data_IF_683876315067
#
_entry.id   IF_683876315067
#
_cell.length_a   1.000
_cell.length_b   1.000
_cell.length_c   1.000
_cell.angle_alpha   90.00
_cell.angle_beta   90.00
_cell.angle_gamma   90.00
#
_symmetry.space_group_name_H-M   'P 1'
#
loop_
_entity.id
_entity.type
_entity.pdbx_description
1 polymer ?
#
# COMPACT_ATOMS: atom_id res chain seq x y z
N UNK A 1 6.48 -30.29 -59.32
CA UNK A 1 6.53 -30.16 -57.78
C UNK A 1 5.33 -30.18 -57.00
N UNK A 2 6.02 -30.55 -56.21
CA UNK A 2 4.87 -31.44 -54.74
C UNK A 2 4.24 -30.03 -53.70
N UNK A 3 3.30 -29.83 -54.32
CA UNK A 3 2.18 -28.72 -53.80
C UNK A 3 2.09 -29.46 -52.63
N UNK A 4 1.80 -30.36 -52.02
CA UNK A 4 1.47 -30.66 -50.77
C UNK A 4 2.79 -30.27 -49.75
N UNK A 5 4.45 -30.62 -50.25
CA UNK A 5 5.68 -29.78 -49.56
C UNK A 5 5.43 -28.31 -49.14
N UNK A 6 4.90 -27.80 -50.02
CA UNK A 6 4.76 -26.17 -49.64
C UNK A 6 3.63 -25.54 -48.92
N UNK A 7 2.53 -26.71 -48.76
CA UNK A 7 2.02 -26.18 -47.62
C UNK A 7 1.58 -26.19 -46.21
N UNK A 8 2.57 -27.58 -46.02
CA UNK A 8 3.14 -28.17 -44.37
C UNK A 8 4.33 -27.11 -44.09
N UNK A 9 5.48 -26.08 -44.81
CA UNK A 9 6.09 -25.41 -44.55
C UNK A 9 5.35 -24.14 -44.42
N UNK A 10 4.47 -23.62 -45.08
CA UNK A 10 3.40 -21.99 -44.83
C UNK A 10 3.01 -22.08 -43.22
N UNK A 11 2.04 -23.57 -42.78
CA UNK A 11 1.61 -24.04 -41.59
C UNK A 11 2.27 -24.14 -40.11
N UNK A 12 3.99 -24.43 -40.84
CA UNK A 12 4.67 -24.37 -39.42
C UNK A 12 5.62 -23.26 -39.58
N UNK A 13 5.11 -21.86 -40.24
CA UNK A 13 5.63 -20.60 -39.31
C UNK A 13 4.98 -19.75 -38.52
N UNK A 14 3.84 -19.84 -38.51
CA UNK A 14 2.71 -19.11 -38.32
C UNK A 14 2.52 -19.67 -36.58
N UNK A 15 3.29 -20.24 -35.98
CA UNK A 15 3.54 -20.75 -34.46
C UNK A 15 4.59 -20.24 -33.02
N UNK A 16 5.71 -19.71 -34.22
CA UNK A 16 6.59 -18.61 -33.35
C UNK A 16 5.72 -17.22 -33.01
N UNK A 17 4.96 -17.87 -32.07
CA UNK A 17 4.65 -16.49 -30.85
C UNK A 17 6.10 -16.74 -30.13
N UNK A 18 7.05 -15.78 -30.13
CA UNK A 18 7.79 -15.39 -29.06
C UNK A 18 7.04 -14.80 -27.71
N UNK A 19 6.75 -15.62 -27.29
CA UNK A 19 6.39 -14.88 -25.85
C UNK A 19 7.46 -13.68 -25.22
N UNK A 20 7.13 -12.95 -24.70
CA UNK A 20 7.70 -11.46 -24.70
C UNK A 20 7.95 -12.21 -23.11
N UNK A 21 9.44 -12.51 -22.86
CA UNK A 21 9.82 -12.79 -21.88
C UNK A 21 10.71 -11.70 -20.96
N UNK A 22 10.52 -11.23 -19.87
CA UNK A 22 11.10 -10.11 -18.75
C UNK A 22 12.18 -10.98 -18.46
N UNK A 23 12.50 -9.36 -17.52
CA UNK A 23 13.30 -9.88 -16.53
C UNK A 23 12.64 -10.35 -15.31
N UNK A 24 14.12 -10.97 -14.21
CA UNK A 24 13.35 -11.28 -12.81
C UNK A 24 12.81 -10.31 -12.02
N UNK A 25 11.59 -10.64 -12.34
CA UNK A 25 11.09 -9.60 -10.93
C UNK A 25 10.62 -8.61 -11.93
N UNK A 26 10.57 -8.37 -13.32
CA UNK A 26 9.30 -7.93 -14.06
C UNK A 26 8.14 -8.64 -14.78
N UNK A 27 7.44 -7.93 -15.05
CA UNK A 27 6.17 -8.63 -15.83
C UNK A 27 5.65 -7.62 -16.86
N UNK A 28 4.89 -8.37 -17.89
CA UNK A 28 4.67 -7.47 -19.19
C UNK A 28 2.86 -6.66 -18.54
N UNK A 29 3.19 -5.67 -19.13
CA UNK A 29 2.19 -4.31 -19.37
C UNK A 29 1.96 -4.71 -20.60
N UNK A 30 0.06 -4.08 -20.90
CA UNK A 30 -0.53 -4.12 -22.27
C UNK A 30 -0.14 -5.38 -22.82
N UNK A 31 0.58 -6.47 -22.64
CA UNK A 31 1.12 -7.61 -23.41
C UNK A 31 2.46 -6.91 -24.26
N UNK A 32 3.41 -5.76 -24.18
CA UNK A 32 4.19 -5.15 -25.11
C UNK A 32 5.24 -4.84 -24.45
N UNK A 33 5.31 -4.03 -23.17
CA UNK A 33 6.24 -3.71 -22.48
C UNK A 33 6.49 -4.10 -20.63
N UNK A 34 8.00 -4.54 -20.89
CA UNK A 34 8.28 -4.95 -19.61
C UNK A 34 8.76 -3.83 -18.79
N UNK A 35 7.94 -4.00 -17.70
CA UNK A 35 8.37 -3.20 -16.36
C UNK A 35 8.79 -3.78 -15.28
N UNK A 36 9.43 -3.65 -14.20
CA UNK A 36 9.49 -4.28 -13.16
C UNK A 36 8.15 -4.21 -12.19
N UNK A 37 8.00 -5.59 -11.62
CA UNK A 37 6.46 -5.44 -11.40
C UNK A 37 6.73 -4.62 -9.46
N UNK A 38 5.44 -4.88 -9.53
CA UNK A 38 4.81 -3.95 -8.27
C UNK A 38 5.78 -4.50 -6.96
N UNK A 39 6.66 -3.74 -6.42
CA UNK A 39 7.84 -3.88 -5.30
C UNK A 39 9.10 -4.03 -5.59
N UNK A 40 8.84 -3.70 -7.16
CA UNK A 40 10.33 -3.88 -7.82
C UNK A 40 10.73 -2.85 -8.37
N UNK A 41 12.27 -1.97 -8.73
CA UNK A 41 12.79 -0.93 -9.15
C UNK A 41 13.93 -1.95 -10.17
N UNK A 42 14.23 -1.00 -11.04
CA UNK A 42 15.44 -0.71 -12.11
C UNK A 42 15.88 -0.41 -13.01
N UNK A 43 16.81 -0.05 -13.90
CA UNK A 43 16.83 0.55 -15.02
C UNK A 43 16.59 -0.18 -16.20
N UNK A 44 16.60 -1.19 -16.78
CA UNK A 44 16.09 -2.07 -17.55
C UNK A 44 15.10 -3.76 -17.19
N UNK A 45 14.18 -3.61 -17.42
CA UNK A 45 13.34 -4.65 -17.41
C UNK A 45 13.30 -6.01 -18.57
N UNK A 46 14.07 -5.92 -19.28
CA UNK A 46 14.27 -6.65 -21.05
C UNK A 46 14.84 -8.24 -20.19
N UNK A 47 14.11 -9.22 -21.28
CA UNK A 47 14.86 -10.47 -21.15
C UNK A 47 16.29 -10.53 -20.43
N UNK A 48 17.14 -11.59 -19.29
CA UNK A 48 18.29 -11.30 -19.08
C UNK A 48 18.87 -10.05 -18.38
N UNK A 49 17.79 -9.15 -17.78
CA UNK A 49 18.32 -8.17 -16.67
C UNK A 49 17.83 -8.84 -15.50
N UNK A 50 17.70 -7.39 -14.22
CA UNK A 50 17.10 -7.95 -12.88
C UNK A 50 16.84 -6.71 -12.48
N UNK A 51 15.39 -6.69 -12.08
CA UNK A 51 15.32 -6.05 -11.17
C UNK A 51 14.98 -6.07 -10.09
N UNK A 52 15.62 -5.54 -8.90
CA UNK A 52 15.73 -5.41 -7.65
C UNK A 52 13.93 -4.82 -6.70
N UNK A 53 14.34 -5.96 -5.69
CA UNK A 53 13.28 -5.86 -5.19
C UNK A 53 13.51 -4.51 -3.89
N UNK A 54 12.13 -3.76 -3.54
CA UNK A 54 12.30 -2.85 -2.90
C UNK A 54 12.64 -3.26 -1.45
N UNK A 55 13.28 -2.88 -0.46
CA UNK A 55 13.94 -3.03 0.90
C UNK A 55 12.59 -2.32 1.80
N UNK A 56 12.52 -2.61 3.31
CA UNK A 56 12.47 -1.94 4.20
C UNK A 56 10.96 -1.97 4.27
N UNK A 57 10.22 -2.54 4.07
CA UNK A 57 8.48 -2.61 3.59
C UNK A 57 8.28 -1.48 2.74
N UNK A 58 9.29 -0.81 1.87
CA UNK A 58 8.96 -0.29 0.83
C UNK A 58 8.23 -1.29 -0.58
N UNK A 59 7.52 -0.10 -1.49
CA UNK A 59 7.24 -0.52 -2.45
C UNK A 59 6.92 0.29 -3.31
N UNK A 60 6.79 -0.40 -4.54
CA UNK A 60 6.92 0.96 -5.87
C UNK A 60 5.68 0.61 -6.64
N UNK A 61 4.98 1.61 -7.25
CA UNK A 61 4.00 1.15 -8.52
C UNK A 61 5.09 0.56 -10.09
N UNK A 62 4.32 -0.46 -10.72
CA UNK A 62 4.61 -0.92 -11.52
C UNK A 62 4.46 0.40 -13.20
N UNK A 63 5.35 0.63 -13.84
CA UNK A 63 5.90 1.70 -15.15
C UNK A 63 6.86 2.25 -15.28
N UNK A 64 6.91 3.37 -15.43
CA UNK A 64 8.04 4.19 -15.78
C UNK A 64 8.53 5.01 -14.90
N UNK A 65 7.78 4.92 -13.80
CA UNK A 65 8.30 5.18 -11.96
C UNK A 65 9.06 4.36 -11.62
N UNK A 66 9.51 3.50 -11.89
CA UNK A 66 10.27 2.32 -11.34
C UNK A 66 10.78 1.32 -12.54
N UNK A 67 11.16 1.60 -13.50
CA UNK A 67 11.69 0.85 -14.77
C UNK A 67 11.80 2.40 -15.63
N UNK A 68 13.67 2.11 -15.70
CA UNK A 68 14.13 3.36 -16.84
C UNK A 68 15.28 4.04 -16.18
N UNK A 69 15.95 4.81 -17.61
CA UNK A 69 17.12 5.16 -17.30
C UNK A 69 17.42 6.25 -16.15
N UNK A 70 18.09 5.84 -15.14
CA UNK A 70 17.97 6.74 -14.21
C UNK A 70 16.99 6.54 -13.23
N UNK A 71 16.56 5.25 -12.71
CA UNK A 71 15.15 4.61 -11.89
C UNK A 71 16.38 4.00 -11.09
N UNK A 72 16.52 4.76 -9.49
CA UNK A 72 17.21 4.00 -8.54
C UNK A 72 16.13 3.53 -7.52
N UNK A 73 16.80 3.69 -6.36
CA UNK A 73 16.23 2.79 -4.88
C UNK A 73 14.85 3.84 -4.88
N UNK A 74 15.02 5.24 -4.86
CA UNK A 74 14.16 6.29 -4.71
C UNK A 74 12.89 5.41 -5.52
N UNK A 75 12.71 5.02 -6.32
CA UNK A 75 11.86 4.37 -7.31
C UNK A 75 10.62 3.70 -5.78
N UNK A 76 10.89 3.17 -4.75
CA UNK A 76 10.52 2.43 -3.47
C UNK A 76 10.21 3.87 -2.65
N UNK A 77 9.01 3.71 -3.22
CA UNK A 77 8.40 5.88 -2.42
C UNK A 77 6.89 5.42 -1.89
N UNK A 78 6.77 4.14 -1.18
CA UNK A 78 5.66 4.36 -0.62
C UNK A 78 5.81 2.85 0.31
N UNK A 79 5.23 2.93 1.50
CA UNK A 79 4.92 1.71 2.36
C UNK A 79 4.04 0.63 2.13
N UNK A 80 4.18 -0.10 2.40
CA UNK A 80 3.15 -1.38 2.08
C UNK A 80 2.07 -1.47 3.18
N UNK A 81 0.78 -2.19 2.96
CA UNK A 81 0.04 -1.98 3.70
C UNK A 81 0.13 -1.97 5.05
N UNK A 82 -0.33 -1.56 6.55
CA UNK A 82 0.26 -1.63 7.48
C UNK A 82 1.58 -1.00 8.07
N UNK A 83 2.29 -0.44 7.07
CA UNK A 83 3.17 0.71 7.58
C UNK A 83 3.13 1.83 7.29
N UNK A 84 3.56 3.16 7.76
CA UNK A 84 3.27 4.24 7.81
C UNK A 84 4.65 5.56 7.38
N UNK A 85 4.25 5.99 6.91
CA UNK A 85 5.68 6.97 6.44
C UNK A 85 6.28 7.81 7.20
N UNK A 86 7.97 7.29 7.82
CA UNK A 86 8.42 8.66 9.25
C UNK A 86 9.13 9.35 7.87
N UNK A 87 10.21 9.09 6.66
CA UNK A 87 10.74 10.17 5.66
C UNK A 87 9.98 9.59 4.15
N UNK A 88 10.20 10.64 3.57
CA UNK A 88 9.36 10.00 2.05
C UNK A 88 10.96 9.95 1.05
N UNK A 89 10.52 9.04 0.21
CA UNK A 89 12.20 8.56 -0.39
C UNK A 89 12.52 9.98 -1.49
N UNK A 90 13.85 10.21 -1.74
CA UNK A 90 14.07 11.11 -2.10
C UNK A 90 14.64 10.05 -3.96
N UNK A 91 14.63 10.46 -5.15
CA UNK A 91 14.97 10.18 -5.93
C UNK A 91 15.64 10.51 -7.35
N UNK A 92 16.85 11.49 -6.33
CA UNK A 92 18.03 12.00 -6.87
C UNK A 92 18.80 10.92 -7.19
N UNK A 93 20.00 10.65 -8.25
CA UNK A 93 20.78 10.24 -8.71
C UNK A 93 21.70 9.20 -7.54
N UNK A 94 21.60 9.44 -6.13
CA UNK A 94 21.78 8.31 -4.97
C UNK A 94 20.90 8.49 -4.25
N UNK A 95 19.41 8.08 -4.65
CA UNK A 95 18.43 8.31 -4.03
C UNK A 95 18.16 7.41 -2.32
N UNK A 96 17.53 7.44 -2.00
CA UNK A 96 16.86 6.62 -0.78
C UNK A 96 15.51 6.11 -0.83
N UNK A 97 15.31 4.93 -0.41
CA UNK A 97 13.90 4.70 -0.29
C UNK A 97 13.05 5.48 0.77
N UNK A 98 11.76 5.11 1.10
CA UNK A 98 10.85 5.90 1.59
C UNK A 98 11.04 4.75 3.02
N UNK A 99 11.34 5.78 4.34
CA UNK A 99 11.17 4.93 5.39
C UNK A 99 9.98 4.63 6.12
N UNK A 100 9.61 3.53 6.41
CA UNK A 100 8.23 2.73 6.94
C UNK A 100 8.55 2.25 8.45
N UNK A 101 7.56 2.44 9.28
CA UNK A 101 7.30 1.93 10.40
C UNK A 101 6.34 1.10 10.50
N UNK A 102 6.09 0.48 11.24
CA UNK A 102 4.76 -0.48 11.39
C UNK A 102 4.11 -0.07 11.83
N UNK A 103 2.66 0.35 11.67
CA UNK A 103 1.39 0.32 12.40
C UNK A 103 1.39 -0.74 13.72
N UNK A 104 1.03 0.49 15.02
CA UNK A 104 0.96 -0.26 16.04
C UNK A 104 -0.03 -1.50 16.30
N UNK A 105 0.11 -1.94 17.23
CA UNK A 105 -1.63 -3.27 17.04
C UNK A 105 -2.45 -2.35 16.89
N UNK A 106 -3.49 -3.27 16.87
CA UNK A 106 -4.56 -2.60 16.19
C UNK A 106 -5.27 -1.18 15.50
N UNK A 107 -4.42 -1.35 14.82
CA UNK A 107 -4.20 0.14 13.85
C UNK A 107 -3.61 -0.55 12.51
N UNK A 108 -3.94 0.08 11.25
CA UNK A 108 -3.35 -0.40 9.91
C UNK A 108 -3.57 0.82 9.16
N UNK A 109 -3.30 0.97 8.14
CA UNK A 109 -3.46 1.65 6.94
C UNK A 109 -4.02 1.54 5.74
N UNK A 110 -5.27 2.19 5.19
CA UNK A 110 -6.19 1.96 4.06
C UNK A 110 -5.85 1.50 2.56
N UNK A 111 -4.11 2.11 2.75
CA UNK A 111 -3.69 1.51 1.51
C UNK A 111 -2.23 2.18 1.90
N UNK A 112 -1.51 1.90 0.51
CA UNK A 112 0.24 1.84 0.56
C UNK A 112 0.02 3.40 0.60
N UNK A 113 0.96 4.04 1.60
CA UNK A 113 1.50 5.49 1.55
C UNK A 113 2.66 6.27 1.26
N UNK A 114 2.79 7.08 0.15
CA UNK A 114 3.75 7.90 -0.04
C UNK A 114 3.66 9.32 0.59
N UNK A 115 3.15 9.74 1.65
CA UNK A 115 3.70 10.62 2.55
C UNK A 115 3.21 10.83 3.64
N UNK A 116 4.21 10.91 4.97
CA UNK A 116 4.53 11.83 6.11
C UNK A 116 3.17 11.00 6.98
N UNK A 117 2.59 10.69 7.44
CA UNK A 117 1.35 9.96 8.05
C UNK A 117 1.50 9.27 9.44
N UNK A 118 0.24 8.63 9.97
CA UNK A 118 0.46 7.94 10.73
C UNK A 118 -0.87 6.68 10.57
N UNK A 119 -0.90 5.66 11.04
CA UNK A 119 -1.99 4.59 10.77
C UNK A 119 -3.60 4.88 11.46
N UNK A 120 -4.46 4.14 11.08
CA UNK A 120 -5.68 4.61 11.71
C UNK A 120 -5.76 3.52 12.83
N UNK A 121 -6.11 3.93 13.85
CA UNK A 121 -7.21 2.78 14.61
C UNK A 121 -8.26 2.05 14.09
N UNK A 122 -8.10 0.48 14.31
CA UNK A 122 -9.49 -0.26 13.51
C UNK A 122 -10.83 0.41 14.70
N UNK A 123 -11.04 0.86 15.60
CA UNK A 123 -12.05 1.80 16.15
C UNK A 123 -12.07 2.91 15.72
N UNK A 124 -13.39 2.88 15.06
CA UNK A 124 -13.79 4.35 14.32
C UNK A 124 -14.07 5.54 15.40
N UNK A 125 -14.15 4.88 17.04
CA UNK A 125 -14.41 5.57 17.82
C UNK A 125 -12.79 5.91 19.07
N UNK A 126 -11.72 5.17 18.62
CA UNK A 126 -10.47 5.25 18.89
C UNK A 126 -10.02 6.76 18.77
N UNK A 127 -8.81 7.15 20.12
CA UNK A 127 -8.25 8.55 19.27
C UNK A 127 -7.75 8.19 18.09
N UNK A 128 -7.25 9.27 17.52
CA UNK A 128 -6.22 9.18 16.39
C UNK A 128 -4.57 9.04 16.21
N UNK A 129 -3.98 8.45 15.72
CA UNK A 129 -2.60 8.18 16.38
C UNK A 129 -1.79 9.27 16.24
N UNK A 130 -0.78 9.69 16.33
CA UNK A 130 0.18 10.94 15.97
C UNK A 130 1.61 10.60 17.22
N UNK A 131 2.25 11.58 16.89
CA UNK A 131 3.77 11.22 17.40
C UNK A 131 3.55 11.39 19.53
N UNK A 132 2.37 11.89 19.53
CA UNK A 132 1.98 11.92 21.00
C UNK A 132 1.12 10.57 21.46
N UNK A 133 0.47 9.84 20.46
CA UNK A 133 -0.39 8.55 20.58
C UNK A 133 0.33 7.63 19.86
N UNK A 134 0.96 6.94 20.51
CA UNK A 134 1.67 5.42 19.53
C UNK A 134 0.79 4.48 19.59
N UNK A 135 -0.42 4.21 20.72
CA UNK A 135 -1.11 3.27 20.88
C UNK A 135 -2.96 3.42 20.77
N UNK A 136 -3.75 2.73 19.86
CA UNK A 136 -5.35 2.60 20.01
C UNK A 136 -6.08 2.89 21.63
N UNK A 137 -6.69 3.66 21.92
CA UNK A 137 -7.19 3.64 23.10
C UNK A 137 -8.71 4.70 22.67
N UNK A 138 -9.70 4.50 23.64
CA UNK A 138 -10.90 5.33 23.26
C UNK A 138 -10.57 6.82 23.24
N UNK A 139 -11.36 7.01 22.46
CA UNK A 139 -11.22 9.09 22.34
C UNK A 139 -11.97 9.02 23.68
N UNK A 140 -11.48 10.77 24.26
CA UNK A 140 -12.27 11.29 25.22
C UNK A 140 -13.90 10.92 25.30
N UNK A 141 -14.71 10.58 26.29
CA UNK A 141 -16.22 10.77 26.11
C UNK A 141 -16.47 8.97 26.14
N UNK A 142 -15.73 8.22 25.72
CA UNK A 142 -15.73 6.96 25.36
C UNK A 142 -15.13 5.91 26.34
N UNK A 143 -15.74 4.50 26.66
CA UNK A 143 -14.95 3.87 27.25
C UNK A 143 -14.89 2.40 26.94
N UNK A 144 -14.39 1.69 27.19
CA UNK A 144 -13.75 0.28 26.92
C UNK A 144 -12.52 0.13 26.68
N UNK A 145 -12.04 -1.07 25.61
CA UNK A 145 -10.82 -1.44 24.87
C UNK A 145 -11.29 -0.99 23.38
N UNK A 146 -10.64 -0.50 22.51
CA UNK A 146 -11.08 -0.27 20.75
C UNK A 146 -10.49 -1.90 19.99
N UNK A 147 -11.42 -1.88 19.52
CA UNK A 147 -11.49 -3.30 18.76
C UNK A 147 -10.64 -3.62 18.11
N UNK A 148 -9.86 -4.98 18.41
CA UNK A 148 -8.62 -5.80 17.55
C UNK A 148 -8.48 -6.05 16.79
N UNK A 149 -9.74 -6.27 15.57
CA UNK A 149 -10.02 -6.60 13.88
C UNK A 149 -10.66 -5.73 13.18
N UNK A 150 -10.20 -5.48 12.16
CA UNK A 150 -10.28 -4.54 11.05
C UNK A 150 -12.19 -4.87 10.97
N UNK A 151 -12.47 -3.95 10.70
CA UNK A 151 -13.89 -3.79 10.19
C UNK A 151 -14.88 -4.13 11.20
N UNK A 152 -14.76 -4.35 12.54
CA UNK A 152 -15.69 -5.09 13.37
C UNK A 152 -16.35 -3.50 14.02
N UNK A 153 -17.44 -4.04 14.73
CA UNK A 153 -18.18 -2.80 15.62
C UNK A 153 -16.90 -2.20 16.36
N UNK A 154 -17.34 -0.93 16.77
CA UNK A 154 -17.06 -0.30 18.17
C UNK A 154 -16.88 -0.49 19.18
N UNK A 155 -16.36 -1.10 20.20
CA UNK A 155 -16.37 -1.08 21.02
C UNK A 155 -16.01 -0.69 22.27
N UNK A 156 -15.39 0.60 22.05
CA UNK A 156 -15.53 1.69 22.42
C UNK A 156 -16.67 2.28 22.44
N UNK A 157 -17.54 2.29 23.68
CA UNK A 157 -18.94 2.86 23.64
C UNK A 157 -18.65 4.09 24.97
N UNK A 158 -19.95 5.33 24.09
CA UNK A 158 -20.07 6.52 25.01
C UNK A 158 -20.30 6.23 26.29
N UNK A 159 -19.94 7.55 26.92
CA UNK A 159 -19.58 7.53 28.37
C UNK A 159 -21.53 8.16 28.74
N UNK A 160 -21.82 7.20 28.54
CA UNK A 160 -24.16 7.45 28.89
C UNK A 160 -24.59 8.13 30.17
N UNK A 161 -23.57 8.20 31.07
CA UNK A 161 -23.19 9.11 32.35
C UNK A 161 -23.27 10.67 31.45
N UNK A 162 -22.64 11.14 31.15
CA UNK A 162 -23.09 12.51 30.50
C UNK A 162 -24.68 12.79 29.94
N UNK A 163 -24.98 11.49 28.87
CA UNK A 163 -25.94 11.72 28.36
C UNK A 163 -27.40 11.78 29.26
N UNK A 164 -27.62 11.26 30.28
CA UNK A 164 -28.45 10.88 31.63
C UNK A 164 -28.03 12.36 32.59
N UNK A 165 -26.98 13.08 32.62
CA UNK A 165 -27.08 14.19 33.13
C UNK A 165 -27.83 15.56 32.66
N UNK A 166 -27.44 15.82 31.60
CA UNK A 166 -28.34 16.72 30.25
C UNK A 166 -29.65 16.63 29.88
N UNK A 167 -30.56 15.08 29.94
CA UNK A 167 -31.48 14.57 30.01
C UNK A 167 -31.88 15.15 31.45
N UNK A 168 -31.32 14.81 32.45
CA UNK A 168 -32.24 15.21 34.07
C UNK A 168 -32.15 16.83 34.20
N UNK A 169 -30.91 17.80 33.81
CA UNK A 169 -31.03 19.14 33.69
C UNK A 169 -32.00 19.72 32.84
N UNK A 170 -32.26 19.53 31.82
CA UNK A 170 -32.72 19.47 30.73
C UNK A 170 -34.57 19.42 31.26
N UNK A 171 -34.82 18.63 32.14
CA UNK A 171 -36.00 17.80 32.33
C UNK A 171 -36.48 19.10 33.73
N UNK A 172 -35.31 19.75 34.51
CA UNK A 172 -35.16 20.43 35.80
C UNK A 172 -35.74 22.23 35.01
N UNK A 173 -35.07 22.31 33.90
CA UNK A 173 -35.65 23.77 33.07
C UNK A 173 -37.20 23.82 32.55
N UNK A 174 -37.54 22.95 31.88
CA UNK A 174 -39.09 22.72 31.81
C UNK A 174 -39.68 22.12 33.04
N UNK A 175 -39.50 22.35 34.33
CA UNK A 175 -40.18 22.24 35.48
C UNK A 175 -40.07 24.25 36.42
N UNK A 176 -39.67 24.98 35.73
CA UNK A 176 -39.57 26.25 36.75
C UNK A 176 -40.35 27.06 35.48
#
# INVERSE_FOLDING_TARGET
MNKLLLLTIFLGIVGYCTALDCATGASTQDNITCYCAHGYYGTDASKGQTCQRCPDNSTSTSGSANTGPGINIGACNQCVNGYYVTAVANTASSGTAVQCQQCPANSTTSSAMSTVGFCTCYDPNAAPLSSSVTTCACKSGYKGTPTTTAGSASTCVANSVILSIFAALLSLVFLF
#
